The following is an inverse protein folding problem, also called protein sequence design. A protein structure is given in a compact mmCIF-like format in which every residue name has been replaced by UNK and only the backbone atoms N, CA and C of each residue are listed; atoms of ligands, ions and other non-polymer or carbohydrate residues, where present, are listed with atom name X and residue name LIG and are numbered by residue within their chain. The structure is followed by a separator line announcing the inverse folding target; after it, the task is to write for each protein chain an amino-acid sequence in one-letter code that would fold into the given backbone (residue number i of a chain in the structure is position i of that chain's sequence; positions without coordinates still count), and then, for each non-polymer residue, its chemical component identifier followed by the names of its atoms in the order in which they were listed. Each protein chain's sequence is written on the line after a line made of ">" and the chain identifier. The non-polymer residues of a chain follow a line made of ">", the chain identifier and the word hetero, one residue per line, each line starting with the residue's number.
data_IF_237582345384
#
_entry.id   IF_237582345384
#
_cell.length_a   1.000
_cell.length_b   1.000
_cell.length_c   1.000
_cell.angle_alpha   90.00
_cell.angle_beta   90.00
_cell.angle_gamma   90.00
#
_symmetry.space_group_name_H-M   'P 1'
#
loop_
_entity.id
_entity.type
_entity.pdbx_description
1 polymer ?
#
# COMPACT_ATOMS: atom_id res chain seq x y z
N UNK A 1 -41.77 -46.08 32.03
CA UNK A 1 -43.20 -44.81 32.81
C UNK A 1 -41.94 -45.21 33.76
N UNK A 2 -41.29 -43.68 34.25
CA UNK A 2 -40.62 -43.14 35.26
C UNK A 2 -40.79 -41.77 35.16
N UNK A 3 -41.48 -40.83 36.15
CA UNK A 3 -41.92 -39.90 36.20
C UNK A 3 -40.86 -38.66 36.47
N UNK A 4 -40.45 -37.75 35.17
CA UNK A 4 -39.47 -36.61 34.80
C UNK A 4 -41.07 -35.68 35.95
N UNK A 5 -40.80 -35.05 36.56
CA UNK A 5 -41.72 -33.63 37.47
C UNK A 5 -41.41 -32.47 37.05
N UNK A 6 -42.47 -31.89 36.57
CA UNK A 6 -42.25 -30.68 36.45
C UNK A 6 -41.23 -29.64 37.04
N UNK A 7 -40.35 -29.27 37.07
CA UNK A 7 -39.38 -28.49 37.55
C UNK A 7 -39.79 -27.42 36.87
N UNK A 8 -40.71 -26.53 37.99
CA UNK A 8 -41.02 -25.38 37.19
C UNK A 8 -39.98 -24.04 37.08
N UNK A 9 -40.54 -23.43 35.61
CA UNK A 9 -39.91 -22.47 35.46
C UNK A 9 -40.18 -21.25 36.80
N UNK A 10 -38.99 -20.84 37.41
CA UNK A 10 -38.53 -19.25 38.29
C UNK A 10 -37.20 -19.71 38.50
N UNK A 11 -36.33 -18.97 37.76
CA UNK A 11 -34.81 -18.93 38.71
C UNK A 11 -33.93 -19.98 38.18
N UNK A 12 -33.40 -20.12 36.66
CA UNK A 12 -31.87 -20.51 36.00
C UNK A 12 -30.98 -19.31 36.38
N UNK A 13 -29.62 -19.71 36.90
CA UNK A 13 -29.39 -18.75 37.07
C UNK A 13 -28.30 -18.86 35.73
N UNK A 14 -27.96 -17.39 35.22
CA UNK A 14 -27.20 -16.93 34.02
C UNK A 14 -25.69 -17.92 34.32
N UNK A 15 -25.35 -18.14 35.36
CA UNK A 15 -23.68 -18.28 36.01
C UNK A 15 -23.85 -19.70 35.89
N UNK A 16 -23.52 -20.43 35.15
CA UNK A 16 -22.71 -21.65 35.69
C UNK A 16 -23.23 -22.90 34.43
N UNK A 17 -24.00 -22.99 33.57
CA UNK A 17 -24.55 -23.78 32.86
C UNK A 17 -24.37 -23.80 31.60
N UNK A 18 -22.84 -22.83 30.93
CA UNK A 18 -22.00 -22.94 29.57
C UNK A 18 -21.93 -24.57 29.38
N UNK A 19 -20.91 -25.65 30.09
CA UNK A 19 -20.83 -26.86 29.72
C UNK A 19 -21.82 -27.75 28.71
N UNK A 20 -23.14 -27.76 29.94
CA UNK A 20 -23.99 -28.55 29.16
C UNK A 20 -24.73 -27.58 27.56
N UNK A 21 -25.17 -26.51 27.30
CA UNK A 21 -25.19 -25.91 26.66
C UNK A 21 -23.80 -25.63 24.77
N UNK A 22 -22.87 -25.93 25.62
CA UNK A 22 -21.99 -25.95 24.71
C UNK A 22 -21.54 -27.04 24.40
N UNK A 23 -22.28 -28.59 25.33
CA UNK A 23 -21.96 -29.83 24.52
C UNK A 23 -23.33 -30.40 23.78
N UNK A 24 -24.24 -29.36 24.20
CA UNK A 24 -25.35 -29.43 23.10
C UNK A 24 -25.32 -28.85 22.06
N UNK A 25 -24.80 -27.68 21.60
CA UNK A 25 -24.76 -26.57 20.79
C UNK A 25 -23.43 -27.42 19.62
N UNK A 26 -22.58 -27.38 20.21
CA UNK A 26 -21.48 -27.88 19.65
C UNK A 26 -20.77 -29.38 19.25
N UNK A 27 -21.91 -30.30 20.01
CA UNK A 27 -21.15 -31.76 19.98
C UNK A 27 -21.49 -32.16 18.63
N UNK A 28 -23.07 -32.15 17.74
CA UNK A 28 -23.40 -31.93 16.74
C UNK A 28 -22.51 -31.28 15.95
N UNK A 29 -22.30 -30.08 15.86
CA UNK A 29 -21.19 -29.56 15.13
C UNK A 29 -19.82 -29.63 15.14
N UNK A 30 -19.02 -30.70 15.91
CA UNK A 30 -17.96 -30.92 15.92
C UNK A 30 -17.69 -32.56 15.67
N UNK A 31 -18.90 -33.35 15.19
CA UNK A 31 -18.63 -34.48 14.48
C UNK A 31 -18.65 -34.46 12.97
N UNK A 32 -19.52 -33.47 12.71
CA UNK A 32 -19.86 -32.64 11.31
C UNK A 32 -18.31 -32.59 10.75
N UNK A 33 -17.81 -31.45 11.30
CA UNK A 33 -16.36 -30.98 11.28
C UNK A 33 -15.16 -32.21 11.43
N UNK A 34 -14.94 -33.12 12.45
CA UNK A 34 -14.63 -34.33 12.39
C UNK A 34 -14.33 -35.37 11.31
N UNK A 35 -15.52 -35.61 11.08
CA UNK A 35 -15.92 -36.28 9.57
C UNK A 35 -15.32 -35.77 8.10
N UNK A 36 -15.52 -34.47 8.28
CA UNK A 36 -14.99 -33.64 6.95
C UNK A 36 -13.08 -33.90 6.94
N UNK A 37 -12.63 -33.28 8.25
CA UNK A 37 -11.06 -33.40 8.38
C UNK A 37 -11.12 -34.22 8.23
N UNK A 38 -11.20 -35.73 8.43
CA UNK A 38 -10.81 -37.37 8.25
C UNK A 38 -11.36 -37.40 6.51
N UNK A 39 -12.27 -36.87 5.78
CA UNK A 39 -12.45 -37.26 4.65
C UNK A 39 -11.45 -36.56 3.60
N UNK A 40 -11.42 -34.99 4.55
CA UNK A 40 -10.50 -34.51 3.30
C UNK A 40 -8.96 -35.03 3.97
N UNK A 41 -8.07 -35.37 4.67
CA UNK A 41 -7.17 -36.04 5.15
C UNK A 41 -6.94 -37.22 4.34
N UNK A 42 -7.86 -37.63 4.01
CA UNK A 42 -8.12 -39.10 3.41
C UNK A 42 -7.60 -39.07 1.69
N UNK A 43 -8.36 -38.09 1.20
CA UNK A 43 -8.00 -37.24 0.24
C UNK A 43 -6.53 -37.01 -0.11
N UNK A 44 -6.33 -36.34 0.70
CA UNK A 44 -4.42 -35.74 0.79
C UNK A 44 -3.80 -36.89 0.45
N UNK A 45 -4.15 -38.10 1.12
CA UNK A 45 -2.93 -39.11 1.18
C UNK A 45 -3.27 -39.89 -0.37
N UNK A 46 -4.15 -39.63 -0.76
CA UNK A 46 -4.16 -40.28 -2.21
C UNK A 46 -3.64 -39.90 -3.08
N UNK A 47 -2.96 -38.84 -2.61
CA UNK A 47 -2.22 -37.31 -4.09
C UNK A 47 -1.04 -37.75 -4.12
N UNK A 48 -0.60 -38.29 -5.03
CA UNK A 48 1.42 -38.33 -5.23
C UNK A 48 1.83 -36.87 -4.58
N UNK A 49 2.89 -37.35 -3.90
CA UNK A 49 3.83 -36.52 -3.33
C UNK A 49 3.88 -34.85 -4.26
N UNK A 50 3.30 -33.97 -3.46
CA UNK A 50 3.35 -32.69 -4.08
C UNK A 50 4.53 -32.26 -4.73
N UNK A 51 4.93 -31.12 -5.73
CA UNK A 51 5.72 -31.31 -6.58
C UNK A 51 7.26 -30.42 -5.58
N UNK A 52 6.59 -29.68 -4.46
CA UNK A 52 7.18 -29.22 -3.79
C UNK A 52 8.27 -30.27 -3.10
N UNK A 53 7.74 -31.07 -2.70
CA UNK A 53 8.25 -32.54 -1.92
C UNK A 53 9.23 -33.37 -2.71
N UNK A 54 8.74 -33.20 -4.01
CA UNK A 54 9.46 -34.17 -4.94
C UNK A 54 10.85 -33.31 -5.42
N UNK A 55 10.84 -32.06 -5.65
CA UNK A 55 11.78 -31.34 -5.08
C UNK A 55 12.77 -30.97 -4.23
N UNK A 56 12.06 -31.27 -3.17
CA UNK A 56 13.25 -31.66 -1.97
C UNK A 56 13.75 -33.05 -1.91
N UNK A 57 13.55 -33.91 -2.14
CA UNK A 57 13.57 -35.28 -2.65
C UNK A 57 15.23 -35.30 -3.69
N UNK A 58 14.96 -34.56 -4.53
CA UNK A 58 15.82 -34.17 -6.30
C UNK A 58 17.23 -33.24 -5.15
N UNK A 59 16.75 -32.73 -3.73
CA UNK A 59 18.22 -31.94 -2.84
C UNK A 59 18.83 -32.72 -2.52
N UNK A 60 18.76 -33.57 -2.10
CA UNK A 60 19.67 -34.99 -1.32
C UNK A 60 19.97 -35.80 -2.35
N UNK A 61 21.99 -36.00 -2.31
CA UNK A 61 22.48 -36.89 -2.77
C UNK A 61 22.09 -38.27 -2.39
N UNK A 62 22.11 -39.23 -3.61
CA UNK A 62 21.52 -40.77 -3.23
C UNK A 62 22.49 -41.65 -2.92
N UNK A 63 23.78 -41.08 -3.21
CA UNK A 63 24.84 -41.73 -2.71
C UNK A 63 25.08 -41.35 -0.34
N UNK A 64 25.62 -40.14 -0.46
CA UNK A 64 24.98 -39.73 0.84
C UNK A 64 24.31 -39.56 2.10
N UNK A 65 23.54 -39.38 1.15
CA UNK A 65 21.89 -38.89 1.81
C UNK A 65 21.70 -37.53 2.26
N UNK A 66 22.88 -36.78 1.97
CA UNK A 66 23.09 -35.65 2.34
C UNK A 66 22.56 -34.62 1.77
N UNK A 67 21.27 -33.31 2.71
CA UNK A 67 20.87 -32.04 1.36
C UNK A 67 22.20 -31.57 0.72
N UNK A 68 22.11 -31.47 -0.39
CA UNK A 68 23.10 -31.08 -1.69
C UNK A 68 23.35 -29.02 -1.56
N UNK A 69 22.25 -29.04 -0.97
CA UNK A 69 21.84 -27.34 -0.72
C UNK A 69 22.94 -26.99 0.46
N UNK A 70 22.65 -27.34 1.74
CA UNK A 70 23.83 -27.84 3.10
C UNK A 70 25.17 -27.82 2.66
N UNK A 71 25.40 -28.80 1.78
CA UNK A 71 26.51 -29.18 1.20
C UNK A 71 27.41 -27.95 0.23
N UNK A 72 26.48 -27.23 -0.27
CA UNK A 72 27.10 -26.30 -1.05
C UNK A 72 27.42 -24.86 -0.19
N UNK A 73 25.78 -24.50 0.56
CA UNK A 73 26.56 -23.89 1.52
C UNK A 73 27.51 -23.79 1.98
N UNK A 74 27.91 -24.93 2.58
CA UNK A 74 29.08 -24.83 3.70
C UNK A 74 30.41 -24.85 2.95
N UNK A 75 30.53 -25.58 1.76
CA UNK A 75 31.49 -25.15 0.82
C UNK A 75 32.13 -23.37 0.58
N UNK A 76 30.98 -23.12 0.34
CA UNK A 76 31.07 -21.22 0.23
C UNK A 76 31.36 -20.63 1.21
N UNK A 77 31.07 -20.91 2.60
CA UNK A 77 31.30 -20.46 4.02
C UNK A 77 32.70 -21.10 4.16
N UNK A 78 33.25 -22.14 3.79
CA UNK A 78 34.70 -22.28 3.37
C UNK A 78 35.51 -21.56 2.84
N UNK A 79 35.01 -21.34 1.51
CA UNK A 79 35.58 -20.40 0.44
C UNK A 79 35.85 -19.48 1.35
N UNK A 80 34.75 -18.36 1.73
CA UNK A 80 34.74 -17.07 2.21
C UNK A 80 35.42 -17.44 3.48
N UNK A 81 35.31 -17.96 4.09
CA UNK A 81 36.58 -18.00 5.43
C UNK A 81 38.38 -17.90 5.51
N UNK A 82 38.94 -18.81 4.25
CA UNK A 82 39.64 -19.09 3.51
C UNK A 82 40.26 -17.56 2.50
N UNK A 83 39.44 -16.92 2.39
CA UNK A 83 39.79 -15.75 1.61
C UNK A 83 40.31 -14.56 2.57
N UNK A 84 41.34 -14.31 2.29
CA UNK A 84 42.21 -13.11 3.54
C UNK A 84 41.23 -11.78 3.27
N UNK A 85 40.58 -11.33 3.98
CA UNK A 85 39.75 -10.53 4.10
C UNK A 85 40.34 -8.93 5.16
N UNK A 86 40.90 -8.15 4.23
CA UNK A 86 41.29 -6.80 4.91
C UNK A 86 40.74 -6.27 4.95
N UNK A 87 40.43 -4.96 5.74
CA UNK A 87 39.74 -3.87 6.08
C UNK A 87 40.70 -2.84 5.01
N UNK A 88 39.56 -2.90 4.23
CA UNK A 88 40.47 -1.87 2.97
C UNK A 88 39.56 -0.31 3.21
N UNK A 89 40.94 0.25 3.34
CA UNK A 89 40.15 1.97 3.02
C UNK A 89 39.67 1.82 2.37
N UNK A 90 38.17 2.26 1.86
CA UNK A 90 37.91 3.29 0.74
C UNK A 90 37.44 4.18 0.93
N UNK A 91 38.90 4.85 0.07
CA UNK A 91 38.97 6.28 0.01
C UNK A 91 38.26 6.73 -1.30
N UNK A 92 37.32 7.85 -1.11
CA UNK A 92 36.20 8.09 -2.89
C UNK A 92 37.90 8.55 -3.56
N UNK A 93 37.39 8.01 -4.78
CA UNK A 93 38.50 8.75 -6.10
C UNK A 93 39.12 9.99 -6.06
N UNK A 94 40.44 10.30 -6.00
CA UNK A 94 40.53 11.76 -5.98
C UNK A 94 39.59 12.47 -6.86
N UNK A 95 39.10 13.33 -6.97
CA UNK A 95 38.08 14.37 -8.24
C UNK A 95 39.17 14.14 -9.21
N UNK A 96 38.98 13.55 -10.16
CA UNK A 96 39.99 13.93 -11.76
C UNK A 96 39.08 15.44 -11.98
N UNK A 97 39.81 16.64 -11.38
CA UNK A 97 39.19 17.96 -11.91
C UNK A 97 40.19 17.91 -12.98
N UNK A 98 39.46 17.28 -14.01
CA UNK A 98 39.78 18.13 -15.76
C UNK A 98 39.43 19.33 -15.27
N UNK A 99 40.61 20.31 -15.85
CA UNK A 99 40.76 21.93 -15.68
C UNK A 99 39.58 21.69 -16.35
N UNK A 100 38.53 22.38 -15.59
CA UNK A 100 37.19 23.00 -15.98
C UNK A 100 36.86 22.11 -17.25
N UNK A 101 35.75 21.02 -17.08
CA UNK A 101 34.73 20.66 -17.90
C UNK A 101 34.13 21.82 -18.62
N UNK A 102 34.28 22.97 -19.29
CA UNK A 102 33.86 23.93 -19.91
C UNK A 102 32.85 23.24 -20.54
N UNK A 103 31.34 23.44 -20.21
CA UNK A 103 30.33 22.83 -20.90
C UNK A 103 30.45 23.55 -22.26
N UNK A 104 30.42 22.76 -23.53
CA UNK A 104 29.93 23.46 -24.98
C UNK A 104 28.63 23.84 -25.08
N UNK A 105 28.72 24.97 -24.63
CA UNK A 105 27.28 25.26 -24.29
C UNK A 105 26.80 25.40 -26.11
N UNK A 106 27.71 25.14 -26.88
CA UNK A 106 27.42 25.55 -28.67
C UNK A 106 26.64 24.17 -28.74
N UNK A 107 27.03 23.11 -28.72
CA UNK A 107 26.37 21.48 -28.28
C UNK A 107 24.81 21.40 -27.47
N UNK A 108 24.73 22.13 -26.67
CA UNK A 108 23.07 22.17 -26.31
C UNK A 108 22.06 23.07 -27.32
N UNK A 109 20.98 21.90 -27.16
CA UNK A 109 20.00 22.45 -27.86
C UNK A 109 19.39 24.11 -27.67
N UNK A 110 19.28 24.66 -28.65
CA UNK A 110 18.70 25.70 -28.21
C UNK A 110 17.40 25.85 -27.25
N UNK A 111 17.04 26.61 -26.20
CA UNK A 111 15.84 26.68 -25.68
C UNK A 111 15.00 27.06 -26.59
N UNK A 112 13.75 25.73 -25.60
CA UNK A 112 12.30 25.76 -26.82
C UNK A 112 11.85 27.35 -26.64
N UNK A 113 11.50 27.99 -27.59
CA UNK A 113 11.20 29.49 -27.95
C UNK A 113 9.64 29.22 -27.18
N UNK A 114 9.01 30.42 -25.61
CA UNK A 114 8.06 30.45 -25.53
C UNK A 114 7.18 30.08 -25.57
N UNK A 115 5.80 29.74 -25.45
CA UNK A 115 4.39 29.43 -25.77
C UNK A 115 4.13 31.11 -25.93
N UNK A 116 3.56 31.16 -27.80
CA UNK A 116 2.86 32.71 -27.86
C UNK A 116 1.73 33.14 -26.77
N UNK A 117 1.02 34.38 -26.66
CA UNK A 117 0.35 34.75 -26.03
C UNK A 117 -1.37 33.79 -26.49
N UNK A 118 -1.36 33.57 -27.85
CA UNK A 118 -2.70 33.09 -28.11
C UNK A 118 -2.47 31.24 -28.11
N UNK A 119 -1.61 30.55 -27.73
CA UNK A 119 -1.72 28.96 -27.65
C UNK A 119 -1.48 29.29 -26.11
N UNK A 120 -1.18 30.15 -25.32
CA UNK A 120 -1.26 30.20 -23.91
C UNK A 120 -2.71 30.40 -23.49
N UNK A 121 -3.66 31.05 -24.57
CA UNK A 121 -4.91 31.43 -24.12
C UNK A 121 -5.83 30.09 -24.73
N UNK A 122 -5.86 29.10 -26.02
CA UNK A 122 -5.88 28.26 -25.96
C UNK A 122 -5.92 27.31 -24.89
N UNK A 123 -5.01 26.75 -24.20
CA UNK A 123 -4.26 25.94 -23.72
C UNK A 123 -5.32 26.17 -22.63
N UNK A 124 -5.06 27.70 -22.02
CA UNK A 124 -6.06 27.49 -20.79
C UNK A 124 -7.49 27.58 -21.07
N UNK A 125 -8.17 27.87 -21.82
CA UNK A 125 -9.73 27.65 -22.62
C UNK A 125 -9.76 26.18 -22.52
N UNK A 126 -9.03 25.12 -22.84
CA UNK A 126 -8.81 23.46 -22.58
C UNK A 126 -9.09 23.11 -21.82
N UNK A 127 -8.29 24.09 -20.58
CA UNK A 127 -7.96 23.52 -18.97
C UNK A 127 -9.55 24.08 -18.06
N UNK A 128 -10.40 25.01 -18.95
CA UNK A 128 -11.36 25.46 -18.57
C UNK A 128 -12.79 24.38 -18.50
N UNK A 129 -12.70 23.81 -17.49
CA UNK A 129 -13.98 22.57 -17.21
C UNK A 129 -14.76 23.20 -16.18
N UNK A 130 -16.20 23.18 -16.70
CA UNK A 130 -16.75 23.33 -15.97
C UNK A 130 -17.39 22.10 -14.96
N UNK A 131 -16.97 22.88 -13.83
CA UNK A 131 -17.54 22.04 -12.32
C UNK A 131 -19.05 22.37 -12.01
N UNK A 132 -19.66 22.71 -12.61
CA UNK A 132 -21.32 22.53 -12.47
C UNK A 132 -21.63 21.60 -12.40
N UNK A 133 -22.50 21.05 -11.91
CA UNK A 133 -23.17 19.83 -11.04
C UNK A 133 -24.59 19.71 -12.78
N UNK A 134 -23.96 19.33 -13.62
CA UNK A 134 -25.07 18.79 -14.56
C UNK A 134 -25.85 17.65 -14.04
N UNK A 135 -27.31 17.80 -14.10
CA UNK A 135 -28.45 16.62 -13.72
C UNK A 135 -28.16 15.90 -14.45
N UNK A 136 -28.03 14.36 -14.50
CA UNK A 136 -28.35 13.43 -15.65
C UNK A 136 -29.80 13.70 -16.09
N UNK A 137 -29.80 13.64 -17.81
CA UNK A 137 -30.90 13.30 -18.52
C UNK A 137 -31.40 12.66 -18.68
N UNK A 138 -32.29 11.93 -18.11
CA UNK A 138 -33.19 10.41 -18.11
C UNK A 138 -34.09 10.50 -19.67
N UNK A 139 -33.91 9.27 -20.19
CA UNK A 139 -34.82 9.64 -21.88
C UNK A 139 -36.13 9.39 -21.27
N UNK A 140 -36.76 10.66 -21.78
CA UNK A 140 -38.12 10.08 -22.03
C UNK A 140 -38.63 9.91 -22.91
N UNK A 141 -39.74 9.00 -23.14
CA UNK A 141 -39.74 8.14 -24.35
C UNK A 141 -40.76 8.82 -25.26
N UNK A 142 -40.94 10.12 -25.38
CA UNK A 142 -41.83 11.14 -26.39
C UNK A 142 -42.81 12.05 -25.39
N UNK A 143 -42.35 11.95 -24.37
CA UNK A 143 -42.80 12.88 -22.81
C UNK A 143 -42.10 14.19 -23.24
N UNK A 144 -42.93 14.95 -23.04
CA UNK A 144 -42.11 16.45 -22.98
C UNK A 144 -41.34 16.53 -21.49
N UNK A 145 -39.57 17.24 -21.59
CA UNK A 145 -38.92 17.15 -20.27
C UNK A 145 -39.81 17.65 -19.26
N UNK A 146 -39.99 17.68 -17.91
CA UNK A 146 -40.49 17.84 -17.12
C UNK A 146 -39.53 19.73 -16.91
N UNK A 147 -40.24 20.61 -16.26
CA UNK A 147 -39.77 21.91 -15.88
C UNK A 147 -39.14 21.84 -14.42
N UNK A 148 -37.91 22.06 -14.88
CA UNK A 148 -36.69 21.89 -14.04
C UNK A 148 -37.72 22.07 -12.39
N UNK A 149 -37.40 21.54 -11.50
CA UNK A 149 -37.53 22.03 -9.97
C UNK A 149 -36.40 22.54 -9.79
N UNK A 150 -37.02 23.32 -8.21
CA UNK A 150 -35.66 24.36 -7.41
C UNK A 150 -34.19 23.15 -7.79
N UNK A 151 -33.34 23.44 -7.61
CA UNK A 151 -32.15 23.06 -7.27
C UNK A 151 -31.93 22.57 -5.84
N UNK A 152 -32.05 21.34 -5.04
CA UNK A 152 -31.56 21.30 -3.78
C UNK A 152 -30.78 22.55 -3.09
N UNK A 153 -31.12 22.93 -2.33
CA UNK A 153 -30.36 24.01 -1.39
C UNK A 153 -29.29 23.00 -0.67
N UNK A 154 -28.08 23.97 -1.21
CA UNK A 154 -27.24 23.02 0.02
C UNK A 154 -27.16 22.78 1.29
N UNK A 155 -27.55 21.48 1.63
CA UNK A 155 -27.75 20.84 2.83
C UNK A 155 -26.43 20.91 3.34
N UNK A 156 -26.13 21.51 4.59
CA UNK A 156 -25.03 21.38 5.85
C UNK A 156 -25.26 19.20 5.84
N UNK A 157 -23.85 18.70 5.49
CA UNK A 157 -23.81 17.43 5.84
C UNK A 157 -23.38 17.60 7.25
N UNK A 158 -24.87 17.11 8.46
CA UNK A 158 -24.50 16.99 9.47
C UNK A 158 -24.23 15.35 9.64
N UNK A 159 -23.13 14.78 9.15
CA UNK A 159 -22.20 13.45 9.83
C UNK A 159 -22.38 13.47 10.92
N UNK A 160 -23.33 12.43 11.57
CA UNK A 160 -23.31 12.29 12.99
C UNK A 160 -21.63 11.94 13.55
N UNK A 161 -20.84 12.07 13.21
CA UNK A 161 -19.65 11.80 13.51
C UNK A 161 -18.04 13.29 13.00
N UNK A 162 -18.67 14.14 11.80
CA UNK A 162 -17.56 14.67 12.15
C UNK A 162 -18.08 16.84 11.85
N UNK A 163 -18.88 17.02 12.98
CA UNK A 163 -18.67 18.47 13.69
C UNK A 163 -17.24 18.29 14.14
N UNK A 164 -15.98 18.50 13.38
CA UNK A 164 -15.07 18.41 13.84
C UNK A 164 -14.78 19.16 15.20
N UNK A 165 -14.85 18.42 15.91
CA UNK A 165 -14.48 19.04 17.87
C UNK A 165 -13.28 20.31 17.68
N UNK A 166 -13.39 21.40 17.14
CA UNK A 166 -12.06 22.23 16.55
C UNK A 166 -11.82 22.78 18.19
N UNK A 167 -12.22 22.23 19.33
CA UNK A 167 -11.81 22.70 20.43
C UNK A 167 -10.50 21.24 21.21
N UNK A 168 -10.91 20.27 20.61
CA UNK A 168 -10.28 19.14 20.47
C UNK A 168 -8.92 19.06 19.99
N UNK A 169 -8.89 19.77 18.75
CA UNK A 169 -7.68 20.22 17.76
C UNK A 169 -6.85 20.86 18.93
N UNK A 170 -5.48 20.54 18.59
CA UNK A 170 -4.39 21.56 18.89
C UNK A 170 -4.48 22.84 18.88
N UNK A 171 -3.85 23.65 19.51
CA UNK A 171 -3.91 24.86 19.27
C UNK A 171 -3.15 25.07 18.28
N UNK A 172 -3.29 25.69 17.30
CA UNK A 172 -2.70 26.19 15.93
C UNK A 172 -1.43 27.24 16.26
N UNK A 173 -0.12 26.08 15.29
CA UNK A 173 1.20 26.19 16.19
C UNK A 173 1.18 28.07 15.79
N UNK A 174 2.06 28.41 16.82
CA UNK A 174 2.63 29.75 16.46
C UNK A 174 3.59 29.93 15.30
N UNK A 175 3.14 31.38 14.63
CA UNK A 175 3.78 31.23 13.09
C UNK A 175 5.25 31.32 13.54
N UNK A 176 6.02 30.65 12.46
CA UNK A 176 7.44 30.97 13.08
C UNK A 176 7.96 32.71 13.08
N UNK A 177 8.97 32.47 13.88
CA UNK A 177 9.57 33.70 13.83
C UNK A 177 10.10 34.70 12.42
N UNK A 178 10.29 35.78 12.01
CA UNK A 178 10.79 36.34 10.85
C UNK A 178 12.53 35.88 10.56
N UNK A 179 13.42 35.46 11.60
CA UNK A 179 14.61 34.77 11.04
C UNK A 179 14.21 33.51 11.28
N UNK A 180 13.63 32.91 11.41
CA UNK A 180 13.16 31.86 11.18
C UNK A 180 12.69 31.37 10.10
N UNK A 181 11.86 31.88 9.53
CA UNK A 181 11.51 32.06 7.85
C UNK A 181 12.16 32.35 7.02
N UNK A 182 12.97 33.16 7.09
CA UNK A 182 14.15 33.39 6.72
C UNK A 182 15.28 32.38 6.22
N UNK A 183 15.32 31.67 7.46
CA UNK A 183 16.30 30.34 7.02
C UNK A 183 15.75 29.41 6.48
N UNK A 184 14.27 29.01 6.71
CA UNK A 184 13.97 28.12 6.24
C UNK A 184 13.33 28.35 4.29
N UNK A 185 13.59 29.62 3.93
CA UNK A 185 13.49 30.45 2.58
C UNK A 185 14.97 30.33 1.91
N UNK A 186 15.61 30.18 2.52
CA UNK A 186 17.04 30.27 1.78
C UNK A 186 17.42 28.61 1.98
N UNK A 187 17.38 27.95 3.11
CA UNK A 187 17.43 26.71 2.82
C UNK A 187 16.26 25.60 1.46
N UNK A 188 15.35 26.51 1.77
CA UNK A 188 14.75 25.67 0.32
C UNK A 188 14.77 26.35 -0.82
N UNK A 189 15.38 27.70 -1.08
CA UNK A 189 15.73 27.99 -2.53
C UNK A 189 17.47 27.63 -2.63
N UNK A 190 18.11 26.81 -1.60
CA UNK A 190 19.26 25.61 -1.93
C UNK A 190 19.05 24.60 -2.32
N UNK A 191 17.83 23.97 -1.84
CA UNK A 191 17.30 22.80 -2.22
C UNK A 191 16.66 22.76 -3.94
N UNK A 192 15.62 23.72 -3.83
CA UNK A 192 15.46 23.91 -5.20
C UNK A 192 16.43 24.25 -6.03
N UNK A 193 17.01 25.00 -6.11
CA UNK A 193 18.29 24.83 -7.36
C UNK A 193 18.95 23.41 -7.37
N UNK A 194 19.47 22.73 -6.20
CA UNK A 194 19.74 21.43 -6.14
C UNK A 194 19.02 20.88 -6.91
N UNK A 195 18.19 20.50 -6.37
CA UNK A 195 16.90 19.52 -7.23
C UNK A 195 16.01 19.72 -8.60
N UNK A 196 16.38 21.43 -8.93
CA UNK A 196 16.06 21.83 -10.12
C UNK A 196 16.71 20.82 -11.39
N UNK A 197 18.20 20.59 -11.39
CA UNK A 197 18.80 19.72 -12.39
C UNK A 197 18.27 18.17 -12.02
N UNK A 198 17.98 17.58 -11.26
CA UNK A 198 17.48 16.27 -10.76
C UNK A 198 16.15 15.88 -11.42
N UNK A 199 14.97 17.05 -11.01
CA UNK A 199 13.93 17.11 -11.28
C UNK A 199 13.46 17.10 -12.87
N UNK A 200 14.32 17.90 -13.66
CA UNK A 200 14.23 18.62 -15.05
C UNK A 200 14.68 17.56 -15.50
N UNK A 201 15.58 16.62 -15.37
CA UNK A 201 16.83 16.01 -15.98
C UNK A 201 15.54 14.05 -16.01
N UNK A 202 15.25 14.28 -14.78
CA UNK A 202 13.90 12.85 -14.62
C UNK A 202 12.30 12.87 -15.37
N UNK A 203 12.45 13.89 -15.85
CA UNK A 203 11.03 14.35 -16.58
C UNK A 203 11.15 14.54 -18.22
N UNK A 204 12.88 14.51 -18.83
CA UNK A 204 12.72 13.80 -20.22
C UNK A 204 12.87 12.55 -20.13
N UNK A 205 13.21 11.67 -19.68
CA UNK A 205 13.60 10.49 -19.62
C UNK A 205 12.20 9.52 -19.88
N UNK A 206 10.87 10.29 -19.92
CA UNK A 206 9.82 9.73 -20.14
C UNK A 206 8.40 10.22 -21.04
N UNK A 207 9.04 11.26 -21.65
CA UNK A 207 8.26 11.68 -22.76
C UNK A 207 8.73 11.31 -24.15
#
# INVERSE_FOLDING_TARGET
>A
MSETLPIGLTYLSPVGNYGRQNTQALGGVSHLWQDFFARALAEQQGTEADPVSQAIAKQVDKESGEPLGGVRTLAQIHVQRSCDVHDTEVKPPEPLFLPKAEFETELLENAPEPFSTAELIEQQRQLDLSNSWLRPVVMSQGHPLPEPGPAPSPRALFLPIAEFETDLLENAPEPYDEPTLAKQQNDLEFDLHWARPVVLNNVRTHA
#
